data_IF_764001640942
#
_entry.id   IF_764001640942
#
_cell.length_a   1.000
_cell.length_b   1.000
_cell.length_c   1.000
_cell.angle_alpha   90.00
_cell.angle_beta   90.00
_cell.angle_gamma   90.00
#
_symmetry.space_group_name_H-M   'P 1'
#
loop_
_entity.id
_entity.type
_entity.pdbx_description
1 polymer ?
#
# COMPACT_ATOMS: atom_id res chain seq x y z
N UNK A 1 23.61 12.28 -9.85
CA UNK A 1 23.63 12.86 -10.98
C UNK A 1 24.37 12.21 -12.17
N UNK A 2 23.76 12.63 -13.58
CA UNK A 2 24.11 11.88 -14.89
C UNK A 2 24.18 12.81 -15.98
N UNK A 3 25.46 13.33 -16.27
CA UNK A 3 25.85 14.19 -17.39
C UNK A 3 27.14 13.65 -18.25
N UNK A 4 26.79 13.61 -19.37
CA UNK A 4 28.39 12.81 -20.40
C UNK A 4 29.21 14.42 -20.28
N UNK A 5 29.19 15.34 -20.06
CA UNK A 5 30.37 16.40 -19.88
C UNK A 5 31.12 16.78 -18.52
N UNK A 6 32.30 16.44 -18.51
CA UNK A 6 32.67 16.46 -17.04
C UNK A 6 32.46 18.00 -16.76
N UNK A 7 32.66 19.15 -17.40
CA UNK A 7 32.37 20.24 -16.79
C UNK A 7 31.24 20.57 -16.24
N UNK A 8 30.14 20.17 -16.84
CA UNK A 8 28.96 19.88 -15.98
C UNK A 8 28.84 19.12 -14.97
N UNK A 9 29.26 18.23 -15.08
CA UNK A 9 29.18 17.42 -13.76
C UNK A 9 30.59 17.92 -12.13
N UNK A 10 31.29 18.52 -12.58
CA UNK A 10 31.99 19.74 -12.16
C UNK A 10 30.61 20.61 -11.19
N UNK A 11 30.61 21.47 -11.68
CA UNK A 11 29.37 22.68 -11.43
C UNK A 11 28.53 22.06 -10.96
N UNK A 12 27.71 21.20 -11.24
CA UNK A 12 26.53 20.38 -10.25
C UNK A 12 26.74 19.94 -9.28
N UNK A 13 28.08 19.52 -9.30
CA UNK A 13 28.32 18.59 -7.96
C UNK A 13 28.92 19.85 -6.93
N UNK A 14 29.89 20.61 -7.28
CA UNK A 14 29.75 21.53 -6.31
C UNK A 14 28.77 22.55 -6.01
N UNK A 15 27.91 23.21 -6.90
CA UNK A 15 26.40 23.60 -6.36
C UNK A 15 25.58 22.77 -5.40
N UNK A 16 25.69 21.61 -5.64
CA UNK A 16 24.75 20.43 -4.43
C UNK A 16 25.43 20.37 -3.38
N UNK A 17 26.97 20.27 -3.65
CA UNK A 17 27.74 19.80 -2.27
C UNK A 17 27.54 21.26 -1.08
N UNK A 18 27.59 22.35 -1.87
CA UNK A 18 27.56 23.73 -1.04
C UNK A 18 26.53 23.98 -0.52
N UNK A 19 25.11 23.07 -1.04
CA UNK A 19 23.66 22.41 -0.67
C UNK A 19 23.72 21.90 0.55
N UNK A 20 25.22 20.83 0.96
CA UNK A 20 24.90 19.64 1.59
C UNK A 20 24.63 18.50 1.61
N UNK A 21 24.61 18.68 0.07
CA UNK A 21 24.40 16.72 -0.59
C UNK A 21 25.82 16.82 -0.47
N UNK A 22 25.47 14.89 -0.44
CA UNK A 22 26.49 14.20 -0.86
C UNK A 22 26.00 13.66 -2.74
N UNK A 23 27.20 14.12 -3.11
CA UNK A 23 27.01 13.64 -4.61
C UNK A 23 27.50 12.50 -5.48
N UNK A 24 26.66 12.11 -6.09
CA UNK A 24 27.94 10.43 -6.98
C UNK A 24 27.24 11.14 -8.38
N UNK A 25 28.57 10.72 -9.15
CA UNK A 25 28.73 11.34 -10.20
C UNK A 25 28.46 10.24 -11.39
N UNK A 26 27.62 10.23 -12.79
CA UNK A 26 28.05 9.47 -13.33
C UNK A 26 28.00 9.77 -14.82
N UNK A 27 28.89 9.34 -15.95
CA UNK A 27 28.68 9.56 -17.13
C UNK A 27 27.53 9.49 -18.08
N UNK A 28 26.40 8.49 -17.39
CA UNK A 28 25.32 8.04 -18.85
C UNK A 28 24.34 7.51 -18.01
N UNK A 29 23.07 7.56 -18.68
CA UNK A 29 21.83 6.95 -18.14
C UNK A 29 21.72 6.02 -17.66
N UNK A 30 22.56 4.99 -17.90
CA UNK A 30 22.85 3.33 -17.69
C UNK A 30 23.57 3.09 -16.61
N UNK A 31 24.97 4.00 -16.74
CA UNK A 31 25.17 4.13 -15.06
C UNK A 31 24.53 4.50 -14.04
N UNK A 32 23.44 5.67 -14.22
CA UNK A 32 22.64 6.50 -13.11
C UNK A 32 21.72 5.04 -12.75
N UNK A 33 20.44 4.65 -13.82
CA UNK A 33 20.02 3.47 -13.61
C UNK A 33 20.86 2.49 -12.37
N UNK A 34 22.02 2.02 -13.04
CA UNK A 34 22.97 0.81 -12.07
C UNK A 34 23.33 1.50 -10.70
N UNK A 35 23.41 2.42 -10.93
CA UNK A 35 23.72 3.42 -9.39
C UNK A 35 22.92 3.32 -8.05
N UNK A 36 21.57 3.93 -8.84
CA UNK A 36 20.02 3.59 -7.90
C UNK A 36 20.22 1.78 -7.31
N UNK A 37 20.45 1.21 -8.30
CA UNK A 37 20.04 0.08 -8.06
C UNK A 37 21.16 -0.82 -6.47
N UNK A 38 21.98 0.36 -6.37
CA UNK A 38 23.43 -0.09 -5.51
C UNK A 38 23.38 0.84 -4.38
N UNK A 39 22.72 2.41 -4.75
CA UNK A 39 22.92 2.94 -3.46
C UNK A 39 21.65 4.20 -3.29
N UNK A 40 20.93 3.53 -2.05
CA UNK A 40 20.14 4.49 -1.77
C UNK A 40 20.63 6.19 -2.30
N UNK A 41 19.78 6.77 -3.03
CA UNK A 41 19.45 8.24 -3.45
C UNK A 41 18.12 9.31 -3.34
N UNK A 42 18.23 10.08 -2.53
CA UNK A 42 17.12 11.07 -2.35
C UNK A 42 16.38 11.67 -3.88
N UNK A 43 17.34 11.87 -4.52
CA UNK A 43 16.92 12.65 -5.56
C UNK A 43 18.03 12.45 -6.94
N UNK A 44 17.44 12.05 -8.01
CA UNK A 44 18.05 12.19 -9.42
C UNK A 44 18.00 13.34 -10.34
N UNK A 45 19.70 13.83 -10.57
CA UNK A 45 19.49 14.62 -11.59
C UNK A 45 20.09 14.33 -12.97
N UNK A 46 19.24 14.30 -14.24
CA UNK A 46 19.93 13.62 -15.29
C UNK A 46 20.05 14.57 -16.54
N UNK A 47 20.81 14.89 -17.18
CA UNK A 47 20.97 15.08 -18.74
C UNK A 47 20.11 14.44 -19.91
N UNK A 48 19.13 15.31 -20.38
CA UNK A 48 18.85 14.67 -21.24
C UNK A 48 19.59 14.02 -22.45
N UNK A 49 20.54 15.05 -22.98
CA UNK A 49 21.23 14.14 -23.58
C UNK A 49 22.90 13.13 -23.35
N UNK A 50 22.26 12.17 -23.21
CA UNK A 50 23.27 11.35 -23.09
C UNK A 50 23.60 10.02 -24.17
N UNK A 51 24.77 9.24 -24.00
CA UNK A 51 25.01 8.51 -24.96
C UNK A 51 24.30 7.03 -24.06
N UNK A 52 24.47 6.19 -25.07
CA UNK A 52 23.60 4.77 -24.51
C UNK A 52 22.43 4.62 -24.15
N UNK A 53 22.01 5.21 -23.20
CA UNK A 53 20.69 5.49 -22.18
C UNK A 53 20.73 7.35 -22.06
N UNK A 54 19.33 7.80 -22.87
CA UNK A 54 19.42 8.96 -22.53
C UNK A 54 18.87 9.44 -20.88
N UNK A 55 18.45 10.40 -21.00
CA UNK A 55 17.59 10.95 -19.48
C UNK A 55 16.40 10.63 -19.95
N UNK A 56 15.30 10.79 -20.72
CA UNK A 56 14.10 10.58 -20.69
C UNK A 56 14.10 8.59 -20.47
N UNK A 57 14.59 8.34 -21.33
CA UNK A 57 14.78 6.06 -21.26
C UNK A 57 15.15 6.32 -19.44
N UNK A 58 16.18 6.80 -19.07
CA UNK A 58 16.61 6.53 -17.60
C UNK A 58 15.81 7.33 -16.44
N UNK A 59 15.29 8.23 -17.00
CA UNK A 59 13.80 8.23 -16.29
C UNK A 59 12.60 7.21 -16.31
N UNK A 60 12.24 6.80 -17.37
CA UNK A 60 10.92 6.10 -17.49
C UNK A 60 11.46 4.91 -16.40
N UNK A 61 12.71 4.26 -16.84
CA UNK A 61 13.28 3.35 -16.07
C UNK A 61 13.16 3.61 -14.67
N UNK A 62 13.92 4.52 -14.26
CA UNK A 62 13.37 4.38 -13.03
C UNK A 62 12.26 4.82 -12.23
N UNK A 63 11.37 5.31 -13.09
CA UNK A 63 9.35 5.68 -12.11
C UNK A 63 9.09 4.45 -12.80
N UNK A 64 9.47 3.37 -13.37
CA UNK A 64 8.60 1.98 -13.88
C UNK A 64 9.32 1.00 -12.74
N UNK A 65 10.55 0.98 -12.03
CA UNK A 65 11.13 -0.10 -11.24
C UNK A 65 10.33 0.47 -9.56
N UNK A 66 10.23 -0.31 -8.87
CA UNK A 66 9.65 -0.54 -8.15
C UNK A 66 10.58 0.11 -6.67
N UNK A 67 11.45 -0.13 -6.88
CA UNK A 67 12.29 0.40 -5.48
C UNK A 67 13.06 1.54 -6.03
N UNK A 68 12.89 2.07 -7.23
CA UNK A 68 13.18 3.35 -7.19
C UNK A 68 12.30 4.58 -7.72
N UNK A 69 10.48 3.95 -8.16
CA UNK A 69 9.77 4.99 -8.45
C UNK A 69 9.55 6.02 -7.77
N UNK A 70 9.97 6.38 -6.54
CA UNK A 70 9.68 7.29 -5.46
C UNK A 70 11.10 8.28 -5.28
N UNK A 71 12.28 7.94 -6.32
CA UNK A 71 12.91 8.69 -6.07
C UNK A 71 12.41 9.83 -7.09
N UNK A 72 13.02 11.48 -6.53
CA UNK A 72 12.47 12.43 -7.38
C UNK A 72 13.16 12.38 -8.91
N UNK A 73 13.17 12.94 -9.81
CA UNK A 73 13.89 12.76 -11.21
C UNK A 73 13.51 14.31 -11.43
N UNK A 74 14.95 14.97 -11.63
CA UNK A 74 14.99 16.47 -12.68
C UNK A 74 15.22 16.32 -13.55
N UNK A 75 14.90 16.97 -15.03
CA UNK A 75 15.27 16.26 -16.18
C UNK A 75 16.15 17.83 -16.18
N UNK A 76 17.35 17.55 -16.71
CA UNK A 76 18.02 19.11 -17.35
C UNK A 76 18.06 18.58 -18.56
N UNK A 77 17.74 20.03 -19.71
CA UNK A 77 17.74 19.60 -21.33
C UNK A 77 18.11 21.44 -21.82
N UNK A 78 19.04 20.91 -22.98
CA UNK A 78 19.22 22.29 -23.77
C UNK A 78 17.73 22.19 -24.89
N UNK A 79 16.93 21.23 -25.12
CA UNK A 79 16.13 21.20 -25.50
C UNK A 79 14.73 22.17 -24.64
N UNK A 80 14.27 23.65 -25.54
CA UNK A 80 13.19 23.94 -25.27
C UNK A 80 11.83 24.10 -25.89
N UNK A 81 11.66 22.71 -26.65
CA UNK A 81 10.66 22.54 -27.15
C UNK A 81 9.21 22.24 -26.55
N UNK A 82 7.81 22.53 -26.91
CA UNK A 82 6.88 21.99 -25.77
C UNK A 82 7.15 20.33 -26.38
N UNK A 83 7.35 20.17 -27.54
CA UNK A 83 7.75 18.16 -27.18
C UNK A 83 8.67 17.53 -26.23
N UNK A 84 9.58 18.22 -26.26
CA UNK A 84 10.55 17.36 -25.20
C UNK A 84 9.93 17.78 -23.70
N UNK A 85 9.36 18.60 -23.29
CA UNK A 85 8.55 18.40 -22.10
C UNK A 85 7.63 17.64 -21.87
N UNK A 86 6.62 17.52 -23.14
CA UNK A 86 5.49 16.39 -22.96
C UNK A 86 6.20 14.84 -23.12
N UNK A 87 7.48 14.88 -23.55
CA UNK A 87 8.49 13.84 -23.24
C UNK A 87 9.01 13.09 -22.43
N UNK A 88 9.33 13.90 -21.62
CA UNK A 88 9.50 14.02 -20.07
C UNK A 88 8.76 13.69 -18.93
N UNK A 89 7.52 14.91 -19.39
CA UNK A 89 6.19 14.44 -18.58
C UNK A 89 5.63 12.74 -18.77
N UNK A 90 6.08 12.41 -19.84
CA UNK A 90 5.45 10.46 -19.86
C UNK A 90 6.56 10.16 -19.72
N UNK A 91 7.94 10.18 -19.53
CA UNK A 91 8.85 9.56 -18.65
C UNK A 91 8.48 9.51 -17.31
N UNK A 92 7.90 10.48 -16.67
CA UNK A 92 7.49 10.71 -15.10
C UNK A 92 8.61 11.52 -14.27
N UNK A 93 9.51 12.62 -15.13
CA UNK A 93 9.84 13.19 -14.53
C UNK A 93 9.13 14.31 -13.93
N UNK A 94 9.65 14.63 -12.56
CA UNK A 94 8.94 15.43 -11.61
C UNK A 94 9.48 16.91 -11.76
N UNK A 95 10.27 17.32 -12.06
CA UNK A 95 10.96 18.67 -12.85
C UNK A 95 11.84 18.86 -13.68
N UNK A 96 11.98 20.15 -14.60
CA UNK A 96 12.96 20.30 -15.51
C UNK A 96 13.33 21.49 -15.32
N UNK A 97 14.92 21.44 -15.89
CA UNK A 97 15.60 22.42 -15.95
C UNK A 97 16.07 22.87 -17.42
N UNK A 98 16.58 23.96 -18.09
CA UNK A 98 16.72 24.18 -19.09
C UNK A 98 18.22 24.81 -18.84
N UNK A 99 19.10 24.70 -20.00
CA UNK A 99 20.50 24.78 -20.42
C UNK A 99 20.66 26.55 -20.91
N UNK A 100 21.22 27.87 -20.58
CA UNK A 100 21.96 27.25 -18.66
C UNK A 100 21.33 26.88 -17.75
N UNK A 101 21.79 26.31 -16.75
CA UNK A 101 21.31 26.23 -15.48
C UNK A 101 21.50 27.21 -14.79
N UNK A 102 20.01 28.09 -14.15
CA UNK A 102 20.32 28.63 -13.46
C UNK A 102 20.56 28.59 -11.81
N UNK A 103 21.70 28.82 -11.00
CA UNK A 103 21.74 28.31 -10.10
C UNK A 103 21.00 28.31 -8.94
N UNK A 104 19.75 29.67 -9.25
CA UNK A 104 18.93 29.91 -7.85
C UNK A 104 17.75 28.85 -8.45
N UNK A 105 17.25 28.67 -9.47
CA UNK A 105 16.28 27.92 -10.24
C UNK A 105 16.98 26.58 -9.33
N UNK A 106 17.99 26.06 -10.21
CA UNK A 106 18.17 24.49 -9.53
C UNK A 106 18.32 24.41 -7.92
N UNK A 107 18.50 24.66 -7.17
CA UNK A 107 19.01 25.24 -5.64
C UNK A 107 17.29 24.97 -4.89
N UNK A 108 17.01 26.13 -5.93
CA UNK A 108 15.10 26.08 -4.69
C UNK A 108 14.74 24.83 -5.25
N UNK A 109 14.32 24.17 -6.47
CA UNK A 109 14.12 22.91 -6.92
C UNK A 109 14.37 22.10 -6.32
N UNK A 110 15.63 21.25 -6.36
CA UNK A 110 16.28 20.35 -5.35
C UNK A 110 15.98 20.65 -4.27
N UNK A 111 15.62 21.46 -3.15
CA UNK A 111 15.78 21.88 -1.97
C UNK A 111 14.02 20.94 -1.44
N UNK A 112 13.02 21.81 -2.85
CA UNK A 112 11.35 21.70 -2.98
C UNK A 112 11.09 19.93 -2.65
N UNK A 113 12.12 19.12 -4.51
CA UNK A 113 11.91 17.96 -4.01
C UNK A 113 12.86 17.13 -3.06
N UNK A 114 13.44 17.15 -2.17
CA UNK A 114 14.43 16.55 -1.24
C UNK A 114 13.07 16.91 -0.42
N UNK A 115 12.54 17.84 0.09
CA UNK A 115 11.63 18.18 1.29
C UNK A 115 10.49 17.38 1.44
N UNK A 116 9.70 17.34 -0.36
CA UNK A 116 8.99 16.20 -0.28
C UNK A 116 9.06 14.82 -0.49
N UNK A 117 10.51 14.20 -0.87
CA UNK A 117 11.05 12.93 -0.95
C UNK A 117 11.08 12.63 0.51
N UNK A 118 11.71 13.49 1.43
CA UNK A 118 12.28 13.43 3.27
C UNK A 118 10.58 12.79 4.03
N UNK A 119 9.78 13.78 3.25
CA UNK A 119 8.16 13.44 4.16
C UNK A 119 7.49 12.79 3.49
N UNK A 120 7.75 11.94 2.49
CA UNK A 120 6.95 10.69 2.10
C UNK A 120 8.02 9.76 2.28
N UNK A 121 8.85 9.60 3.22
CA UNK A 121 9.78 8.65 3.54
C UNK A 121 9.43 8.42 4.76
N UNK A 122 9.18 9.71 5.70
CA UNK A 122 9.03 9.20 6.64
C UNK A 122 7.12 8.73 7.15
N UNK A 123 6.79 9.49 5.80
CA UNK A 123 5.17 8.68 5.98
C UNK A 123 5.15 6.77 5.83
N UNK A 124 6.28 6.49 4.79
CA UNK A 124 5.82 5.30 4.76
C UNK A 124 6.81 4.47 5.41
N UNK A 125 7.77 4.94 6.05
CA UNK A 125 8.50 4.58 7.67
C UNK A 125 7.64 4.09 8.82
N UNK A 126 6.71 5.67 9.16
CA UNK A 126 5.69 5.28 9.74
C UNK A 126 5.00 3.92 9.80
N UNK A 127 4.12 4.15 7.95
CA UNK A 127 2.98 2.72 8.12
C UNK A 127 4.17 1.67 8.16
N UNK A 128 5.01 1.46 7.41
CA UNK A 128 5.82 -0.20 8.16
C UNK A 128 6.19 -0.37 9.13
N UNK A 129 6.49 0.61 10.07
CA UNK A 129 6.14 -0.01 11.56
C UNK A 129 4.74 -0.29 12.07
N UNK A 130 3.60 -0.06 11.23
CA UNK A 130 2.39 0.37 12.29
C UNK A 130 2.16 -1.39 11.29
N UNK A 131 2.68 -1.83 9.94
CA UNK A 131 1.87 -3.14 9.48
C UNK A 131 3.34 -4.01 10.42
N UNK A 132 4.68 -3.64 10.70
CA UNK A 132 4.84 -4.67 11.40
C UNK A 132 4.89 -5.05 12.66
N UNK A 133 3.88 -3.90 13.37
CA UNK A 133 3.54 -4.30 15.12
C UNK A 133 2.48 -5.09 14.23
N UNK A 134 1.62 -4.80 13.42
CA UNK A 134 0.27 -6.00 13.51
C UNK A 134 0.02 -7.11 12.93
N UNK A 135 1.62 -7.38 12.03
CA UNK A 135 1.95 -8.82 12.08
C UNK A 135 2.10 -9.76 13.02
N UNK A 136 2.88 -8.65 14.21
CA UNK A 136 3.25 -8.97 15.65
C UNK A 136 2.30 -9.25 16.25
N UNK A 137 1.19 -8.96 16.15
CA UNK A 137 0.05 -9.49 17.11
C UNK A 137 -0.46 -10.37 16.19
N UNK A 138 -0.65 -10.22 15.15
CA UNK A 138 -0.80 -11.60 14.35
C UNK A 138 -0.17 -13.07 14.46
N UNK A 139 1.30 -12.35 14.66
CA UNK A 139 1.80 -13.97 15.04
C UNK A 139 1.95 -13.75 16.25
N UNK A 140 1.27 -13.22 17.45
CA UNK A 140 0.97 -13.77 18.86
C UNK A 140 -0.30 -15.25 18.63
N UNK A 141 -1.00 -14.92 17.83
CA UNK A 141 -1.40 -16.57 17.33
C UNK A 141 -0.85 -17.72 16.79
N UNK A 142 -0.46 -18.76 16.68
CA UNK A 142 -0.09 -19.08 16.18
C UNK A 142 -0.44 -20.18 14.61
N UNK A 143 -2.19 -19.50 14.33
CA UNK A 143 -2.77 -20.03 13.48
C UNK A 143 -3.28 -19.03 12.31
N UNK A 144 -2.14 -17.51 12.32
CA UNK A 144 -2.79 -16.57 11.90
C UNK A 144 -2.13 -15.91 10.88
N UNK A 145 -0.61 -17.00 10.54
CA UNK A 145 0.67 -17.13 9.54
C UNK A 145 0.17 -16.53 8.58
N UNK A 146 0.26 -15.62 7.38
CA UNK A 146 -0.21 -15.22 6.65
C UNK A 146 -1.57 -14.44 6.44
N UNK A 147 -2.06 -14.75 7.50
CA UNK A 147 -3.51 -14.14 6.91
C UNK A 147 -3.92 -12.39 6.69
N UNK A 148 -3.21 -11.37 7.65
CA UNK A 148 -3.04 -10.15 7.09
C UNK A 148 -2.65 -10.05 5.43
N UNK A 149 -1.88 -11.03 4.75
CA UNK A 149 -1.45 -10.89 3.22
C UNK A 149 -2.35 -11.35 2.78
N UNK A 150 -2.96 -12.07 3.34
CA UNK A 150 -4.46 -12.83 2.79
C UNK A 150 -5.85 -12.12 2.47
N UNK A 151 -5.78 -11.46 3.81
CA UNK A 151 -7.22 -10.72 3.26
C UNK A 151 -6.59 -9.46 2.53
N UNK A 152 -5.62 -8.61 2.88
CA UNK A 152 -5.19 -7.76 1.90
C UNK A 152 -5.19 -8.51 0.50
N UNK A 153 -4.88 -9.45 -0.34
CA UNK A 153 -4.91 -9.86 -1.14
C UNK A 153 -6.42 -9.70 -1.54
N UNK A 154 -6.88 -10.48 -0.62
CA UNK A 154 -8.72 -10.77 -1.07
C UNK A 154 -9.35 -9.85 -1.04
N UNK A 155 -9.35 -8.87 0.30
CA UNK A 155 -10.12 -7.73 -0.16
C UNK A 155 -9.37 -6.65 -1.23
N UNK A 156 -8.29 -7.13 -1.80
CA UNK A 156 -8.06 -6.01 -3.33
C UNK A 156 -8.56 -6.50 -4.48
N UNK A 157 -8.32 -7.64 -4.61
CA UNK A 157 -9.03 -8.30 -5.86
C UNK A 157 -10.77 -8.10 -5.34
N UNK A 158 -11.34 -8.10 -4.67
CA UNK A 158 -13.08 -8.06 -4.52
C UNK A 158 -13.27 -6.62 -4.60
N UNK A 159 -12.37 -5.89 -4.15
CA UNK A 159 -12.53 -4.48 -4.17
C UNK A 159 -12.71 -4.09 -6.08
N UNK A 160 -11.59 -4.62 -7.00
CA UNK A 160 -11.44 -4.27 -8.22
C UNK A 160 -12.38 -5.22 -8.73
N UNK A 161 -12.93 -5.75 -8.67
CA UNK A 161 -14.55 -6.71 -9.34
C UNK A 161 -15.32 -5.73 -9.00
N UNK A 162 -15.72 -5.38 -7.60
CA UNK A 162 -16.99 -4.12 -7.64
C UNK A 162 -16.73 -3.05 -8.37
N UNK A 163 -15.68 -2.56 -8.84
CA UNK A 163 -15.34 -1.33 -9.30
C UNK A 163 -15.17 -0.04 -8.46
N UNK A 164 -14.59 0.02 -7.44
CA UNK A 164 -14.26 0.52 -6.11
C UNK A 164 -12.98 1.39 -7.10
N UNK A 165 -13.14 2.44 -6.35
CA UNK A 165 -12.46 3.44 -6.74
C UNK A 165 -10.71 2.87 -6.00
N UNK A 166 -9.64 3.39 -6.95
CA UNK A 166 -8.53 3.29 -6.42
C UNK A 166 -8.25 3.94 -4.90
N UNK A 167 -8.48 4.54 -4.77
CA UNK A 167 -8.22 5.41 -3.08
C UNK A 167 -8.77 4.18 -2.55
N UNK A 168 -10.20 3.89 -2.67
CA UNK A 168 -11.00 2.55 -1.89
C UNK A 168 -10.19 1.32 -1.94
N UNK A 169 -9.68 1.06 -2.76
CA UNK A 169 -8.85 -0.35 -3.21
C UNK A 169 -7.68 -0.38 -2.33
N UNK A 170 -6.81 1.21 -2.73
CA UNK A 170 -5.74 0.93 -1.41
C UNK A 170 -5.69 0.88 -0.15
N UNK A 171 -6.78 1.81 0.46
CA UNK A 171 -7.53 1.51 1.57
C UNK A 171 -8.16 0.12 2.07
N UNK A 172 -8.51 -0.75 1.46
CA UNK A 172 -8.40 -2.05 1.80
C UNK A 172 -7.50 -3.05 1.66
N UNK A 173 -6.08 -2.62 0.88
CA UNK A 173 -5.10 -3.03 1.00
C UNK A 173 -4.47 -3.49 1.88
N UNK A 174 -4.48 -1.69 2.30
CA UNK A 174 -3.74 -1.18 3.69
C UNK A 174 -4.72 -2.26 5.30
N UNK A 175 -5.88 -2.07 5.41
CA UNK A 175 -6.62 -2.55 6.26
C UNK A 175 -6.80 -3.87 6.21
N UNK A 176 -6.71 -4.47 4.78
CA UNK A 176 -6.42 -6.24 5.51
C UNK A 176 -5.14 -6.46 6.27
N UNK A 177 -3.72 -5.50 6.31
CA UNK A 177 -2.99 -5.78 7.60
C UNK A 177 -2.73 -5.12 8.71
N UNK A 178 -4.28 -4.23 8.76
CA UNK A 178 -4.12 -3.08 10.06
C UNK A 178 -5.35 -3.69 10.78
N UNK A 179 -6.35 -4.63 9.90
CA UNK A 179 -7.86 -4.77 10.37
C UNK A 179 -7.66 -4.61 12.12
N UNK A 180 -6.58 -5.55 12.51
CA UNK A 180 -6.83 -6.22 13.81
C UNK A 180 -6.02 -5.70 14.81
N UNK A 181 -5.07 -4.51 14.52
CA UNK A 181 -4.40 -3.89 15.26
C UNK A 181 -4.55 -3.17 16.67
N UNK A 182 -6.05 -2.90 16.74
CA UNK A 182 -6.40 -2.72 17.91
C UNK A 182 -6.17 -4.13 18.93
N UNK A 183 -6.34 -5.52 19.11
CA UNK A 183 -6.35 -6.59 19.53
C UNK A 183 -4.64 -6.30 20.61
N UNK A 184 -4.16 -5.60 20.02
CA UNK A 184 -2.78 -5.10 21.28
C UNK A 184 -3.22 -4.67 22.22
N UNK A 185 -4.20 -4.37 22.56
CA UNK A 185 -4.93 -3.36 23.97
C UNK A 185 -5.59 -5.06 24.40
N UNK A 186 -5.67 -6.00 23.70
CA UNK A 186 -7.02 -7.16 24.88
C UNK A 186 -5.85 -7.87 25.18
N UNK A 187 -6.09 -8.42 26.48
CA UNK A 187 -4.77 -8.70 27.31
C UNK A 187 -4.81 -10.59 27.20
N UNK A 188 -3.49 -10.94 26.72
CA UNK A 188 -2.96 -12.18 26.36
C UNK A 188 -3.91 -13.65 27.00
N UNK A 189 -4.46 -13.51 28.51
CA UNK A 189 -5.39 -14.35 29.11
C UNK A 189 -6.48 -14.58 28.22
N UNK A 190 -6.77 -13.53 27.76
CA UNK A 190 -8.06 -13.51 26.82
C UNK A 190 -7.64 -13.89 24.84
N UNK A 191 -6.96 -13.20 24.85
CA UNK A 191 -6.86 -13.21 23.39
C UNK A 191 -6.52 -14.97 22.79
N UNK A 192 -5.55 -15.43 24.14
CA UNK A 192 -5.13 -16.61 23.80
C UNK A 192 -6.11 -17.81 24.66
N UNK A 193 -6.89 -17.52 25.20
CA UNK A 193 -8.11 -18.75 25.78
C UNK A 193 -7.94 -19.95 24.52
N UNK A 194 -7.99 -21.03 25.14
CA UNK A 194 -8.07 -22.10 24.56
C UNK A 194 -9.69 -22.47 24.40
N UNK A 195 -10.38 -21.55 25.22
CA UNK A 195 -11.57 -22.40 24.99
C UNK A 195 -12.91 -20.82 25.10
N UNK A 196 -14.42 -20.81 25.07
CA UNK A 196 -14.89 -19.68 24.62
C UNK A 196 -14.79 -19.08 25.51
N UNK A 197 -15.02 -17.50 24.93
CA UNK A 197 -14.67 -16.19 25.70
C UNK A 197 -16.16 -16.11 27.01
N UNK A 198 -16.18 -15.45 28.01
CA UNK A 198 -16.91 -15.51 29.01
C UNK A 198 -17.61 -13.72 27.92
N UNK A 199 -19.20 -13.01 29.18
CA UNK A 199 -19.69 -12.21 28.28
C UNK A 199 -18.55 -10.95 28.89
N UNK A 200 -18.07 -11.05 29.56
CA UNK A 200 -17.08 -9.50 30.22
C UNK A 200 -15.99 -10.29 29.11
N UNK A 201 -15.35 -11.03 29.14
CA UNK A 201 -14.36 -10.81 28.86
C UNK A 201 -14.47 -10.69 26.65
N UNK A 202 -15.89 -10.98 26.24
CA UNK A 202 -16.49 -10.61 25.00
C UNK A 202 -16.42 -8.57 24.73
N UNK A 203 -16.63 -8.40 26.25
CA UNK A 203 -16.79 -7.00 25.67
C UNK A 203 -15.75 -6.14 25.83
N UNK A 204 -14.42 -6.80 26.51
CA UNK A 204 -13.04 -6.34 26.08
C UNK A 204 -12.59 -6.98 24.91
N UNK A 205 -13.01 -7.74 24.07
CA UNK A 205 -12.85 -8.52 22.77
C UNK A 205 -13.69 -7.30 21.69
N UNK A 206 -14.40 -7.18 21.92
CA UNK A 206 -15.37 -6.07 21.18
C UNK A 206 -14.78 -5.05 20.81
N UNK A 207 -13.78 -4.48 21.80
CA UNK A 207 -12.96 -2.88 22.10
C UNK A 207 -12.17 -2.93 20.69
N UNK A 208 -11.97 -4.06 20.19
CA UNK A 208 -10.11 -3.75 19.31
C UNK A 208 -10.63 -2.79 18.11
N UNK A 209 -11.66 -2.87 17.42
CA UNK A 209 -11.95 -2.20 16.45
C UNK A 209 -11.80 -0.48 16.69
N UNK A 210 -12.53 -0.31 17.89
CA UNK A 210 -12.06 1.20 18.52
C UNK A 210 -10.95 1.66 18.54
N UNK A 211 -10.05 0.49 19.47
CA UNK A 211 -8.77 1.26 19.84
C UNK A 211 -7.70 1.14 18.54
N UNK A 212 -8.16 -0.25 17.72
CA UNK A 212 -6.81 -0.18 16.20
C UNK A 212 -7.80 1.16 15.37
N UNK A 213 -8.75 1.28 15.71
CA UNK A 213 -8.83 3.42 14.94
C UNK A 213 -7.99 4.26 15.51
N UNK A 214 -8.15 4.25 16.41
CA UNK A 214 -7.67 5.15 17.88
C UNK A 214 -5.85 5.27 17.35
N UNK A 215 -5.44 4.39 17.16
CA UNK A 215 -3.88 3.72 17.09
C UNK A 215 -3.85 4.62 15.47
N UNK A 216 -4.77 4.17 14.89
CA UNK A 216 -3.92 5.06 13.43
C UNK A 216 -4.52 6.28 12.70
N UNK A 217 -5.42 6.68 13.84
CA UNK A 217 -5.96 7.92 13.31
C UNK A 217 -5.17 9.06 13.19
N UNK A 218 -3.46 9.22 13.85
CA UNK A 218 -3.10 9.93 13.50
C UNK A 218 -2.40 10.05 12.42
N UNK A 219 -2.14 8.88 11.65
CA UNK A 219 -2.10 8.74 9.53
C UNK A 219 -2.94 9.47 9.29
N UNK A 220 -2.64 10.91 8.60
CA UNK A 220 -3.24 11.13 7.80
C UNK A 220 -3.84 10.49 6.23
N UNK A 221 -2.89 9.67 6.28
CA UNK A 221 -3.05 8.67 4.83
C UNK A 221 -4.35 7.56 4.82
N UNK A 222 -4.32 7.17 6.37
CA UNK A 222 -5.35 6.10 6.62
C UNK A 222 -7.07 6.57 6.80
N UNK A 223 -7.23 7.67 6.36
CA UNK A 223 -8.41 8.33 6.35
C UNK A 223 -9.66 7.77 6.08
N UNK A 224 -9.24 6.97 4.80
CA UNK A 224 -10.29 5.57 3.83
C UNK A 224 -9.67 4.13 5.20
N UNK A 225 -8.40 4.01 5.74
CA UNK A 225 -9.00 2.86 6.37
C UNK A 225 -9.42 2.93 7.49
N UNK A 226 -9.31 3.73 8.18
CA UNK A 226 -10.26 4.16 9.52
C UNK A 226 -11.87 3.83 10.02
N UNK A 227 -12.67 3.60 8.75
CA UNK A 227 -14.12 3.16 9.01
C UNK A 227 -13.59 1.85 8.56
N UNK A 228 -12.52 1.30 7.92
CA UNK A 228 -12.65 -0.24 7.61
C UNK A 228 -12.24 -1.22 9.23
N UNK A 229 -11.40 -0.31 9.78
CA UNK A 229 -10.58 -0.76 11.11
C UNK A 229 -12.15 -0.80 12.01
N UNK A 230 -12.89 0.00 12.09
CA UNK A 230 -13.90 0.32 12.94
C UNK A 230 -15.25 -0.53 13.24
N UNK A 231 -15.64 -0.81 11.32
CA UNK A 231 -16.51 -1.84 10.94
C UNK A 231 -16.46 -2.86 10.75
N UNK A 232 -15.18 -3.43 10.42
CA UNK A 232 -14.84 -4.21 10.00
C UNK A 232 -15.95 -6.09 10.83
N UNK A 233 -16.66 -5.65 11.66
CA UNK A 233 -17.37 -6.53 12.41
C UNK A 233 -18.87 -6.04 12.87
N UNK A 234 -18.93 -5.08 12.00
CA UNK A 234 -20.94 -4.54 11.56
C UNK A 234 -21.30 -5.76 11.04
N UNK A 235 -22.38 -6.18 10.94
CA UNK A 235 -23.45 -7.12 10.68
C UNK A 235 -24.06 -6.70 9.72
N UNK A 236 -24.46 -6.67 8.58
CA UNK A 236 -25.64 -6.21 7.39
C UNK A 236 -27.03 -6.17 7.63
N UNK A 237 -27.35 -6.56 9.25
CA UNK A 237 -28.68 -7.20 9.88
C UNK A 237 -28.46 -5.65 10.95
N UNK A 238 -27.36 -5.13 11.57
CA UNK A 238 -27.05 -4.37 12.58
C UNK A 238 -26.86 -5.30 13.85
N UNK A 239 -26.63 -6.20 13.84
CA UNK A 239 -26.24 -6.90 14.99
C UNK A 239 -24.77 -7.02 15.46
N UNK A 240 -23.85 -6.60 14.63
CA UNK A 240 -22.46 -6.43 14.60
C UNK A 240 -22.23 -5.05 15.49
N UNK A 241 -20.84 -4.80 15.85
CA UNK A 241 -20.43 -4.63 16.68
C UNK A 241 -18.83 -3.14 15.96
N UNK A 242 -18.86 -2.36 16.39
CA UNK A 242 -19.23 -1.83 18.01
C UNK A 242 -20.77 -0.72 17.65
N UNK A 243 -20.85 0.01 16.49
CA UNK A 243 -21.60 1.02 16.23
C UNK A 243 -23.59 0.35 15.95
N UNK A 244 -23.70 -1.12 15.76
CA UNK A 244 -24.75 -1.36 14.64
C UNK A 244 -24.90 -1.01 14.23
N UNK A 245 -23.88 -1.06 13.22
CA UNK A 245 -24.57 -0.16 11.56
C UNK A 245 -25.17 -1.17 10.84
N UNK A 246 -26.06 -0.86 10.17
CA UNK A 246 -27.20 -1.63 9.62
C UNK A 246 -27.54 -1.40 8.02
N UNK A 247 -27.03 -2.30 7.06
CA UNK A 247 -27.20 -2.14 5.64
C UNK A 247 -26.53 -0.98 5.20
N UNK A 248 -26.34 0.05 4.10
CA UNK A 248 -25.72 0.87 3.80
C UNK A 248 -24.79 1.70 4.71
N UNK A 249 -25.72 1.76 5.78
CA UNK A 249 -24.88 2.69 7.26
C UNK A 249 -23.08 2.14 7.14
N UNK A 250 -23.01 0.80 7.01
CA UNK A 250 -21.42 0.43 7.17
C UNK A 250 -21.06 0.68 5.77
N UNK A 251 -19.62 1.40 6.03
CA UNK A 251 -19.20 1.64 4.54
C UNK A 251 -18.78 0.60 3.88
N UNK A 252 -19.02 0.39 2.43
CA UNK A 252 -18.27 -0.60 1.26
C UNK A 252 -17.71 -1.60 1.37
N UNK A 253 -16.29 -0.71 1.63
CA UNK A 253 -14.99 -0.87 2.18
C UNK A 253 -14.98 -1.94 3.08
N UNK A 254 -16.06 -1.71 4.74
CA UNK A 254 -16.06 -2.22 5.32
C UNK A 254 -16.64 -3.85 5.66
N UNK A 255 -17.53 -3.45 4.56
CA UNK A 255 -18.39 -5.16 4.18
C UNK A 255 -17.36 -5.84 3.48
N UNK A 256 -17.10 -5.46 2.60
CA UNK A 256 -15.76 -6.56 1.85
C UNK A 256 -14.86 -6.24 2.90
N UNK A 257 -14.21 -6.08 3.65
CA UNK A 257 -13.45 -6.89 4.41
C UNK A 257 -13.79 -7.86 5.52
N UNK A 258 -15.38 -7.75 6.00
CA UNK A 258 -15.92 -8.37 6.62
C UNK A 258 -16.56 -9.99 6.06
N UNK A 259 -16.14 -9.84 4.80
CA UNK A 259 -16.36 -10.86 4.15
C UNK A 259 -15.04 -11.66 3.67
N UNK A 260 -14.07 -11.00 3.35
CA UNK A 260 -12.76 -11.61 3.22
C UNK A 260 -12.23 -11.77 4.38
N UNK A 261 -12.64 -11.61 6.24
CA UNK A 261 -12.29 -11.73 6.56
C UNK A 261 -12.78 -13.29 7.09
N UNK A 262 -14.20 -13.31 7.33
CA UNK A 262 -14.85 -14.71 7.99
C UNK A 262 -14.57 -15.63 6.81
N UNK A 263 -14.12 -15.75 4.95
CA UNK A 263 -13.80 -16.60 4.40
C UNK A 263 -12.39 -17.31 4.96
N UNK A 264 -11.86 -16.04 5.02
CA UNK A 264 -10.32 -16.28 5.68
C UNK A 264 -9.84 -17.45 6.82
N UNK A 265 -10.76 -16.74 7.84
CA UNK A 265 -11.60 -17.52 8.93
C UNK A 265 -12.12 -19.24 9.02
N UNK A 266 -12.48 -19.08 8.21
CA UNK A 266 -13.27 -20.79 7.21
C UNK A 266 -12.38 -21.09 6.91
N UNK A 267 -11.33 -20.76 5.58
CA UNK A 267 -10.90 -21.50 4.75
C UNK A 267 -8.78 -21.97 5.66
N UNK A 268 -8.96 -21.30 6.49
CA UNK A 268 -6.79 -21.28 7.26
C UNK A 268 -7.59 -22.78 8.24
N UNK A 269 -6.03 -23.27 8.48
CA UNK A 269 -6.35 -24.01 9.57
C UNK A 269 -5.96 -23.43 11.04
N UNK A 270 -6.89 -23.55 12.09
CA UNK A 270 -6.55 -23.05 13.22
C UNK A 270 -6.59 -24.16 14.49
N UNK A 271 -6.14 -24.05 16.16
CA UNK A 271 -5.68 -24.92 16.97
C UNK A 271 -6.54 -25.77 16.93
N UNK A 272 -8.02 -25.42 17.01
CA UNK A 272 -9.00 -26.20 17.27
C UNK A 272 -10.42 -26.49 15.89
N UNK A 273 -10.17 -26.13 14.91
CA UNK A 273 -10.71 -26.72 13.30
C UNK A 273 -9.61 -26.62 12.26
N UNK A 274 -9.75 -27.77 11.66
CA UNK A 274 -8.98 -27.72 10.27
C UNK A 274 -9.70 -26.91 8.97
N UNK A 275 -9.09 -26.51 8.27
CA UNK A 275 -9.86 -25.85 7.46
C UNK A 275 -10.79 -26.37 6.55
N UNK A 276 -11.70 -25.17 6.00
CA UNK A 276 -12.66 -26.24 5.09
C UNK A 276 -12.13 -26.00 3.60
N UNK A 277 -12.75 -26.86 2.61
CA UNK A 277 -12.76 -26.74 1.37
C UNK A 277 -13.11 -25.26 0.89
N UNK A 278 -13.16 -24.45 0.39
CA UNK A 278 -13.24 -23.42 -0.20
C UNK A 278 -14.80 -23.25 -0.56
N UNK A 279 -15.65 -24.30 -0.95
CA UNK A 279 -16.35 -24.69 -1.66
C UNK A 279 -18.12 -24.81 -0.51
N UNK A 280 -17.30 -25.58 1.01
CA UNK A 280 -18.01 -25.34 1.95
C UNK A 280 -17.77 -24.47 2.81
N UNK A 281 -16.81 -23.42 2.57
CA UNK A 281 -16.86 -21.97 3.07
C UNK A 281 -17.86 -20.99 2.57
N UNK A 282 -17.81 -21.01 1.71
CA UNK A 282 -19.13 -20.23 0.62
C UNK A 282 -20.76 -20.95 1.26
N UNK A 283 -20.49 -22.13 1.26
CA UNK A 283 -21.81 -22.57 1.66
C UNK A 283 -22.60 -22.00 2.71
N UNK A 284 -21.35 -22.08 3.56
CA UNK A 284 -21.80 -21.52 4.95
C UNK A 284 -21.94 -20.48 4.99
N UNK A 285 -21.24 -19.44 4.19
CA UNK A 285 -21.67 -17.94 4.19
C UNK A 285 -22.98 -17.69 3.56
N UNK A 286 -23.03 -18.22 2.83
CA UNK A 286 -24.42 -17.99 2.12
C UNK A 286 -25.59 -18.81 2.90
N UNK A 287 -25.87 -19.76 3.79
CA UNK A 287 -26.63 -19.85 4.40
C UNK A 287 -26.55 -18.42 5.52
N UNK A 288 -25.75 -17.76 6.24
CA UNK A 288 -25.51 -16.62 6.82
C UNK A 288 -25.75 -15.21 6.02
N UNK A 289 -25.90 -15.21 4.42
CA UNK A 289 -26.60 -14.29 4.13
C UNK A 289 -28.50 -14.11 4.22
N UNK A 290 -28.54 -15.74 4.09
CA UNK A 290 -29.98 -15.97 4.61
C UNK A 290 -30.65 -15.65 5.72
N UNK A 291 -29.62 -15.21 6.78
CA UNK A 291 -30.08 -14.55 8.05
C UNK A 291 -29.83 -13.30 8.28
N UNK A 292 -28.88 -12.51 7.21
CA UNK A 292 -29.05 -11.37 7.12
C UNK A 292 -27.84 -10.58 7.56
N UNK A 293 -26.38 -11.62 7.44
CA UNK A 293 -25.24 -11.04 8.71
C UNK A 293 -24.34 -10.32 7.57
N UNK A 294 -24.45 -10.78 6.34
CA UNK A 294 -23.62 -10.40 5.07
C UNK A 294 -24.64 -9.63 4.02
N UNK A 295 -23.65 -8.31 3.04
CA UNK A 295 -24.14 -7.57 2.06
C UNK A 295 -24.36 -8.96 0.98
N UNK A 296 -25.88 -9.60 0.59
CA UNK A 296 -25.89 -10.32 -0.57
C UNK A 296 -25.07 -10.12 -1.79
N UNK A 297 -25.03 -8.89 -2.23
CA UNK A 297 -24.72 -8.46 -3.61
C UNK A 297 -22.38 -8.70 -3.61
N UNK A 298 -22.65 -7.88 -2.50
CA UNK A 298 -20.64 -8.33 -1.78
C UNK A 298 -20.64 -9.47 -2.17
N UNK A 299 -21.54 -10.35 -1.02
CA UNK A 299 -20.60 -11.86 -1.11
C UNK A 299 -21.32 -12.39 -2.21
N UNK A 300 -22.24 -12.13 -3.10
CA UNK A 300 -22.30 -12.64 -4.43
C UNK A 300 -21.39 -12.80 -5.67
N UNK A 301 -20.64 -11.25 -5.49
CA UNK A 301 -19.50 -10.90 -6.06
C UNK A 301 -18.57 -12.08 -5.55
N UNK A 302 -18.06 -11.67 -4.62
CA UNK A 302 -17.02 -12.40 -3.41
C UNK A 302 -16.93 -14.18 -4.12
N UNK A 303 -18.30 -14.41 -4.33
CA UNK A 303 -18.56 -15.95 -4.73
C UNK A 303 -17.96 -16.06 -6.14
N UNK A 304 -18.34 -15.69 -6.85
CA UNK A 304 -17.77 -16.01 -8.76
C UNK A 304 -16.57 -15.18 -8.66
N UNK A 305 -15.86 -14.70 -7.89
CA UNK A 305 -14.48 -14.58 -7.73
C UNK A 305 -13.71 -15.74 -7.09
N UNK A 306 -14.15 -16.24 -6.42
CA UNK A 306 -13.56 -17.47 -5.70
C UNK A 306 -13.68 -18.79 -6.41
N UNK A 307 -14.90 -18.76 -6.92
CA UNK A 307 -15.15 -19.99 -8.19
C UNK A 307 -14.18 -20.16 -9.36
N UNK A 308 -14.32 -18.69 -9.79
CA UNK A 308 -13.52 -18.50 -10.87
C UNK A 308 -11.96 -19.00 -11.18
N UNK A 309 -11.48 -18.43 -9.79
CA UNK A 309 -10.29 -18.82 -9.05
C UNK A 309 -9.52 -19.96 -8.90
N UNK A 310 -10.16 -20.80 -8.50
CA UNK A 310 -10.49 -22.10 -8.53
C UNK A 310 -10.35 -22.82 -10.03
N UNK A 311 -10.66 -22.62 -10.91
CA UNK A 311 -10.27 -22.85 -12.27
C UNK A 311 -9.47 -22.41 -12.51
N UNK A 312 -8.65 -21.48 -12.51
CA UNK A 312 -7.78 -20.78 -13.18
C UNK A 312 -6.81 -19.99 -11.85
N UNK A 313 -5.99 -21.70 -10.99
CA UNK A 313 -4.64 -20.34 -10.24
C UNK A 313 -3.95 -19.63 -10.32
N UNK A 314 -4.00 -18.62 -12.14
CA UNK A 314 -2.93 -17.80 -12.48
C UNK A 314 -3.69 -16.51 -12.44
N UNK A 315 -5.21 -16.49 -11.55
CA UNK A 315 -6.20 -15.48 -12.01
C UNK A 315 -5.78 -14.73 -10.58
N UNK A 316 -5.75 -15.11 -9.36
CA UNK A 316 -5.23 -14.57 -8.44
C UNK A 316 -3.32 -13.57 -8.16
N UNK A 317 -2.58 -14.64 -8.50
CA UNK A 317 -1.27 -14.32 -8.50
C UNK A 317 -1.19 -12.69 -9.53
N UNK A 318 -1.51 -12.41 -10.49
CA UNK A 318 -1.32 -11.68 -11.41
C UNK A 318 -2.06 -10.15 -10.98
N UNK A 319 -2.62 -10.19 -10.16
CA UNK A 319 -3.54 -9.02 -9.19
C UNK A 319 -2.38 -8.64 -8.08
N UNK A 320 -1.66 -9.42 -7.27
CA UNK A 320 -0.40 -9.25 -6.61
C UNK A 320 0.77 -8.60 -7.18
N UNK A 321 1.13 -8.58 -8.28
CA UNK A 321 2.29 -8.21 -9.21
C UNK A 321 1.94 -6.74 -10.03
N UNK A 322 1.29 -5.76 -9.78
CA UNK A 322 0.91 -4.28 -10.22
C UNK A 322 1.32 -3.44 -8.64
#
# INVERSE_FOLDING_TARGET
MADDQVANRELLEELLTNLGCRVISVEDGAAAVAELSRTQVDLAILDVMMPHLNGFEACEKIKTNPETYLIPVVLITALSGKQDRIEGIKAGADDFLTRPVDRTELLARVQSLLKLKFRTDELEQAESVLFSLARSIEGKDPHTHGHCERLSDYATCLGEHLGLADDQITALRRAGIVHDVGKVAVPDAILLKSGPLTEEEWKVMREHPVVGESICAPLKTFRLVLPIIRHHHEKYDGSGYPDGLQGDASPVTARVMQIVDVYDALTSERSYKKALASTHAIQIMREEVGRGWWDPHIFGRFAELITSSEANPRSMSAASGR
#
